data_IF_070294028933
#
_entry.id   IF_070294028933
#
_cell.length_a   1.000
_cell.length_b   1.000
_cell.length_c   1.000
_cell.angle_alpha   90.00
_cell.angle_beta   90.00
_cell.angle_gamma   90.00
#
_symmetry.space_group_name_H-M   'P 1'
#
loop_
_entity.id
_entity.type
_entity.pdbx_description
1 polymer ?
#
# COMPACT_ATOMS: atom_id res chain seq x y z
N UNK A 1 38.79 0.45 -0.10
CA UNK A 1 37.93 -0.58 0.12
C UNK A 1 36.75 0.43 0.91
N UNK A 2 35.19 0.15 0.29
CA UNK A 2 33.80 1.11 1.02
C UNK A 2 33.93 0.93 2.30
N UNK A 3 34.50 2.14 2.97
CA UNK A 3 34.26 2.47 4.84
C UNK A 3 32.51 2.68 4.49
N UNK A 4 31.79 1.63 5.39
CA UNK A 4 30.46 1.74 5.48
C UNK A 4 30.04 2.91 6.32
N UNK A 5 29.76 4.03 6.35
CA UNK A 5 29.07 5.22 7.06
C UNK A 5 28.37 4.73 8.16
N UNK A 6 27.84 4.97 9.41
CA UNK A 6 26.61 4.69 9.67
C UNK A 6 26.45 6.37 10.60
N UNK A 7 25.02 6.17 11.04
CA UNK A 7 24.07 7.74 11.35
C UNK A 7 23.02 7.11 12.51
N UNK A 8 22.97 7.48 13.79
CA UNK A 8 22.08 7.22 14.37
C UNK A 8 21.23 8.29 14.23
N UNK A 9 19.63 8.07 14.12
CA UNK A 9 18.54 9.33 13.95
C UNK A 9 17.30 8.65 15.04
N UNK A 10 16.64 9.72 15.56
CA UNK A 10 15.66 9.63 16.70
C UNK A 10 14.51 7.87 16.33
N UNK A 11 14.27 8.79 15.11
CA UNK A 11 13.24 7.40 14.64
C UNK A 11 13.33 6.98 13.19
N UNK A 12 12.53 6.46 12.80
CA UNK A 12 12.75 5.67 11.25
C UNK A 12 11.94 6.41 10.55
N UNK A 13 11.01 7.06 10.81
CA UNK A 13 10.68 8.75 10.03
C UNK A 13 11.45 9.72 9.95
N UNK A 14 11.96 10.34 10.89
CA UNK A 14 13.09 11.10 10.19
C UNK A 14 14.29 10.60 9.41
N UNK A 15 14.32 9.06 9.36
CA UNK A 15 15.72 8.59 9.20
C UNK A 15 15.21 8.77 7.42
N UNK A 16 14.02 8.39 7.32
CA UNK A 16 13.25 8.31 6.21
C UNK A 16 13.37 9.48 5.48
N UNK A 17 12.78 10.51 5.75
CA UNK A 17 12.82 11.87 5.24
C UNK A 17 14.12 12.72 4.71
N UNK A 18 15.04 12.44 5.85
CA UNK A 18 16.50 12.77 5.65
C UNK A 18 17.37 12.23 4.37
N UNK A 19 16.69 11.12 4.37
CA UNK A 19 17.16 10.17 3.13
C UNK A 19 16.85 10.42 2.04
N UNK A 20 15.23 10.32 1.57
CA UNK A 20 14.69 10.69 0.61
C UNK A 20 14.30 12.18 -0.09
N UNK A 21 14.51 12.96 1.02
CA UNK A 21 13.85 14.32 0.70
C UNK A 21 12.23 14.46 0.82
N UNK A 22 11.78 13.62 1.06
CA UNK A 22 10.39 13.16 0.98
C UNK A 22 9.64 13.16 2.01
N UNK A 23 8.41 13.89 2.89
CA UNK A 23 8.03 13.60 3.57
C UNK A 23 7.30 12.80 3.71
N UNK A 24 6.90 11.72 4.67
CA UNK A 24 6.39 10.59 4.91
C UNK A 24 5.17 10.72 5.96
N UNK A 25 3.87 10.24 5.02
CA UNK A 25 2.85 9.81 6.10
C UNK A 25 2.43 8.26 6.46
N UNK A 26 2.68 7.75 7.54
CA UNK A 26 3.08 6.44 8.22
C UNK A 26 1.52 6.35 8.65
N UNK A 27 0.75 5.67 7.65
CA UNK A 27 -0.80 4.84 7.60
C UNK A 27 -0.79 3.47 9.04
N UNK A 28 -1.46 3.47 9.58
CA UNK A 28 -1.19 2.16 10.54
C UNK A 28 -2.10 1.11 9.76
N UNK A 29 -1.78 -0.16 9.50
CA UNK A 29 -2.37 -1.69 9.26
C UNK A 29 -3.37 -1.88 10.54
N UNK A 30 -4.61 -2.19 9.92
CA UNK A 30 -5.26 -2.38 11.13
C UNK A 30 -6.13 -1.09 11.93
N UNK A 31 -5.81 -0.06 11.87
CA UNK A 31 -6.25 1.18 11.83
C UNK A 31 -5.60 1.70 13.95
N UNK A 32 -6.51 2.33 14.49
CA UNK A 32 -6.31 2.57 15.64
C UNK A 32 -6.25 1.49 16.86
N UNK A 33 -7.01 0.52 16.96
CA UNK A 33 -7.40 -0.34 17.55
C UNK A 33 -6.15 -1.55 17.52
N UNK A 34 -5.74 -1.87 18.83
CA UNK A 34 -4.33 -2.83 18.51
C UNK A 34 -5.01 -4.05 18.37
N UNK A 35 -5.96 -4.66 18.40
CA UNK A 35 -6.17 -6.13 18.07
C UNK A 35 -6.80 -6.21 16.80
N UNK A 36 -7.36 -5.43 16.02
CA UNK A 36 -6.90 -5.21 14.49
C UNK A 36 -6.06 -4.75 14.27
N UNK A 37 -5.25 -4.32 14.27
CA UNK A 37 -3.66 -4.13 13.99
C UNK A 37 -2.91 -5.68 13.65
N UNK A 38 -3.58 -6.65 15.04
CA UNK A 38 -2.55 -7.53 14.89
C UNK A 38 -2.95 -8.35 13.76
N UNK A 39 -4.22 -8.63 14.00
CA UNK A 39 -5.15 -9.51 12.93
C UNK A 39 -4.27 -8.94 11.64
N UNK A 40 -4.80 -7.89 11.49
CA UNK A 40 -4.97 -7.76 9.73
C UNK A 40 -3.29 -7.65 9.23
N UNK A 41 -2.23 -7.04 10.01
CA UNK A 41 -0.97 -7.28 10.14
C UNK A 41 -0.77 -9.66 9.97
N UNK A 42 -1.34 -9.83 10.66
CA UNK A 42 -1.50 -11.10 10.08
C UNK A 42 -1.88 -12.14 8.83
N UNK A 43 -2.84 -10.85 8.66
CA UNK A 43 -3.42 -11.32 6.87
C UNK A 43 -3.13 -10.34 6.12
N UNK A 44 -1.83 -10.01 6.29
CA UNK A 44 -0.72 -9.09 5.14
C UNK A 44 -1.30 -7.67 4.96
N UNK A 45 -2.30 -7.06 5.60
CA UNK A 45 -2.66 -5.58 5.27
C UNK A 45 -1.94 -4.49 5.25
N UNK A 46 -0.15 -4.71 5.70
CA UNK A 46 0.61 -4.25 5.15
C UNK A 46 1.49 -4.32 4.02
N UNK A 47 1.08 -5.20 3.08
CA UNK A 47 1.68 -6.16 2.11
C UNK A 47 0.69 -5.84 0.99
N UNK A 48 0.79 -4.69 0.91
CA UNK A 48 -0.03 -4.18 -0.65
C UNK A 48 0.60 -3.80 -1.62
N UNK A 49 0.05 -4.15 -2.72
CA UNK A 49 1.32 -3.38 -4.06
C UNK A 49 0.59 -2.49 -4.42
N UNK A 50 1.37 -1.54 -4.58
CA UNK A 50 1.36 -0.27 -5.15
C UNK A 50 1.36 -0.83 -7.12
N UNK A 51 0.55 -0.29 -7.75
CA UNK A 51 -0.11 0.28 -8.96
C UNK A 51 0.83 1.19 -9.97
N UNK A 52 0.70 2.17 -9.33
CA UNK A 52 1.52 3.74 -9.32
C UNK A 52 0.85 4.45 -7.82
N UNK A 53 2.16 5.77 -7.80
CA UNK A 53 2.00 6.09 -7.04
C UNK A 53 0.29 6.79 -6.83
N UNK A 54 -0.06 6.47 -5.05
CA UNK A 54 -1.76 6.81 -4.89
C UNK A 54 -2.49 5.91 -5.07
N UNK A 55 -2.11 4.54 -6.33
CA UNK A 55 -2.99 3.45 -6.42
C UNK A 55 -2.36 2.09 -6.30
N UNK A 56 -3.03 1.75 -5.49
CA UNK A 56 -2.52 0.39 -4.58
C UNK A 56 -3.80 -0.89 -4.73
N UNK A 57 -2.89 -1.89 -4.49
CA UNK A 57 -4.08 -3.31 -4.43
C UNK A 57 -3.45 -4.38 -3.23
N UNK A 58 -4.51 -4.80 -2.42
CA UNK A 58 -4.75 -5.37 -1.18
C UNK A 58 -5.97 -6.22 -1.06
N UNK A 59 -6.12 -6.87 0.00
CA UNK A 59 -6.80 -8.24 -0.12
C UNK A 59 -7.80 -7.38 0.99
N UNK A 60 -9.21 -7.66 0.28
CA UNK A 60 -10.48 -7.13 0.95
C UNK A 60 -10.55 -7.58 2.33
N UNK A 61 -10.68 -8.70 3.12
CA UNK A 61 -10.53 -8.96 4.72
C UNK A 61 -9.90 -7.37 5.39
N UNK A 62 -8.89 -6.84 4.83
CA UNK A 62 -8.31 -6.13 5.72
C UNK A 62 -8.90 -4.84 5.89
N UNK A 63 -10.38 -5.15 6.20
CA UNK A 63 -11.43 -3.76 6.38
C UNK A 63 -10.99 -2.71 7.33
N UNK A 64 -10.25 -2.87 8.12
CA UNK A 64 -9.86 -1.44 9.13
C UNK A 64 -8.71 -0.89 8.78
N UNK A 65 -7.63 -1.45 7.58
CA UNK A 65 -6.76 -1.00 7.16
C UNK A 65 -7.25 -0.01 5.99
N UNK A 66 -8.33 -0.88 5.33
CA UNK A 66 -8.57 -0.19 3.85
C UNK A 66 -9.56 1.13 4.34
N UNK A 67 -10.10 0.94 5.54
CA UNK A 67 -10.86 2.36 6.22
C UNK A 67 -9.84 3.01 6.82
N UNK A 68 -8.77 3.04 7.04
CA UNK A 68 -7.57 3.84 7.86
C UNK A 68 -7.43 4.36 6.83
N UNK A 69 -7.08 3.80 5.64
CA UNK A 69 -6.71 4.23 3.84
C UNK A 69 -7.63 5.50 3.36
N UNK A 70 -8.93 5.33 3.40
CA UNK A 70 -9.71 5.81 3.30
C UNK A 70 -9.91 7.46 4.00
N UNK A 71 -9.64 6.96 5.39
CA UNK A 71 -9.58 8.22 6.25
C UNK A 71 -8.52 9.10 5.75
N UNK A 72 -6.95 8.41 5.17
CA UNK A 72 -6.52 9.27 4.54
C UNK A 72 -6.23 9.58 3.37
N UNK A 73 -7.64 9.98 2.38
CA UNK A 73 -8.05 10.09 1.39
C UNK A 73 -7.92 9.47 0.25
N UNK A 74 -7.84 8.34 0.45
CA UNK A 74 -7.54 6.97 -0.71
C UNK A 74 -9.07 7.16 -1.02
N UNK A 75 -9.97 6.55 -2.30
CA UNK A 75 -11.05 6.10 -2.91
C UNK A 75 -10.79 4.54 -2.42
N UNK A 76 -11.69 3.66 -1.85
CA UNK A 76 -12.18 2.52 -2.34
C UNK A 76 -12.67 1.72 -3.06
N UNK A 77 -12.31 0.97 -4.10
CA UNK A 77 -12.88 0.21 -4.86
C UNK A 77 -12.93 -1.33 -4.47
N UNK A 78 -14.18 -2.32 -4.91
CA UNK A 78 -13.21 -3.81 -5.08
C UNK A 78 -12.85 -4.12 -6.60
N UNK A 79 -12.34 -5.20 -6.45
CA UNK A 79 -11.91 -5.74 -7.80
C UNK A 79 -12.79 -5.71 -8.98
N UNK A 80 -14.57 -5.98 -8.70
CA UNK A 80 -15.65 -5.62 -9.92
C UNK A 80 -15.70 -4.32 -10.17
N UNK A 81 -16.06 -3.37 -9.31
CA UNK A 81 -15.88 -1.80 -9.56
C UNK A 81 -15.24 -1.34 -10.04
N UNK A 82 -13.49 -1.77 -10.46
CA UNK A 82 -12.27 -1.17 -10.83
C UNK A 82 -12.02 -1.40 -12.05
N UNK A 83 -12.92 -3.27 -12.64
CA UNK A 83 -13.25 -3.73 -13.67
C UNK A 83 -14.25 -2.96 -14.54
N UNK A 84 -15.25 -2.70 -13.80
CA UNK A 84 -16.81 -2.00 -14.57
C UNK A 84 -16.04 -1.55 -14.88
N UNK A 85 -15.59 0.11 -14.03
CA UNK A 85 -14.97 1.73 -14.24
C UNK A 85 -14.31 1.86 -15.04
N UNK A 86 -13.47 0.83 -15.06
CA UNK A 86 -11.90 0.86 -16.01
C UNK A 86 -11.51 -0.12 -17.31
N UNK A 87 -12.66 -0.96 -17.28
CA UNK A 87 -12.05 -1.85 -18.53
C UNK A 87 -12.54 -1.24 -19.86
N UNK A 88 -13.18 -0.23 -19.91
CA UNK A 88 -13.87 0.53 -21.43
C UNK A 88 -12.90 1.81 -21.32
N UNK A 89 -12.70 2.26 -20.78
CA UNK A 89 -12.29 3.74 -20.33
C UNK A 89 -11.01 3.99 -20.80
N UNK A 90 -10.04 2.88 -20.27
CA UNK A 90 -8.69 2.50 -20.26
C UNK A 90 -8.22 3.37 -18.86
N UNK A 91 -7.32 2.69 -18.21
CA UNK A 91 -6.85 3.36 -16.36
C UNK A 91 -6.01 4.51 -16.67
N UNK A 92 -6.54 6.06 -16.79
CA UNK A 92 -6.32 7.22 -16.53
C UNK A 92 -6.67 8.06 -14.87
N UNK A 93 -6.12 7.43 -14.13
CA UNK A 93 -6.16 8.31 -13.10
C UNK A 93 -5.72 9.68 -12.91
N UNK A 94 -6.49 10.40 -12.04
CA UNK A 94 -6.22 11.73 -11.98
C UNK A 94 -4.82 12.49 -10.95
N UNK A 95 -4.79 13.22 -11.31
CA UNK A 95 -3.09 13.43 -11.03
C UNK A 95 -2.96 13.71 -9.40
N UNK A 96 -2.61 13.28 -8.34
CA UNK A 96 -2.86 13.01 -7.21
C UNK A 96 -3.82 12.56 -6.52
N UNK A 97 -4.76 11.47 -7.51
CA UNK A 97 -5.96 10.66 -7.24
C UNK A 97 -5.22 9.32 -6.23
N UNK A 98 -6.16 8.90 -5.41
CA UNK A 98 -5.63 7.94 -4.56
C UNK A 98 -6.48 7.13 -4.37
N UNK A 99 -5.94 5.39 -5.01
CA UNK A 99 -7.43 4.76 -5.25
C UNK A 99 -6.73 2.98 -4.18
N UNK A 100 -7.78 2.63 -3.88
CA UNK A 100 -7.40 1.58 -3.11
C UNK A 100 -8.07 0.41 -3.59
N UNK A 101 -7.76 -0.52 -4.34
CA UNK A 101 -8.41 -1.54 -5.04
C UNK A 101 -8.76 -3.12 -3.84
N UNK A 102 -9.46 -3.23 -3.55
CA UNK A 102 -9.52 -4.11 -2.59
C UNK A 102 -10.34 -5.42 -3.44
N UNK A 103 -9.43 -6.69 -3.07
CA UNK A 103 -9.73 -7.91 -4.07
C UNK A 103 -10.25 -9.02 -3.32
N UNK A 104 -10.52 -10.23 -3.80
CA UNK A 104 -11.25 -11.45 -2.75
C UNK A 104 -9.84 -12.09 -2.63
N UNK A 105 -9.42 -12.80 -1.85
CA UNK A 105 -8.06 -13.53 -0.86
C UNK A 105 -8.16 -14.52 -0.55
N UNK A 106 -9.52 -14.49 -0.08
CA UNK A 106 -9.66 -16.03 1.20
C UNK A 106 -8.63 -17.04 0.82
N UNK A 107 -8.48 -17.74 -0.43
CA UNK A 107 -7.85 -18.63 -0.11
C UNK A 107 -6.10 -18.32 -0.19
N UNK A 108 -5.85 -17.58 -1.09
CA UNK A 108 -4.78 -16.47 -1.30
C UNK A 108 -3.51 -16.24 -0.18
N UNK A 109 -4.64 -15.49 1.08
CA UNK A 109 -3.94 -15.12 1.96
C UNK A 109 -3.43 -16.55 3.29
N UNK A 110 -4.31 -17.61 3.04
CA UNK A 110 -4.18 -18.82 4.16
C UNK A 110 -2.04 -19.05 3.75
N UNK A 111 -2.04 -18.68 2.37
CA UNK A 111 -0.37 -19.26 2.09
C UNK A 111 0.49 -17.84 3.08
N UNK A 112 0.60 -17.00 3.86
CA UNK A 112 0.74 -15.88 4.75
C UNK A 112 1.52 -15.23 3.67
N UNK A 113 0.54 -14.40 2.23
CA UNK A 113 1.31 -13.36 1.56
C UNK A 113 0.46 -12.62 0.99
N UNK A 114 0.59 -11.70 1.29
CA UNK A 114 -0.02 -10.30 0.27
C UNK A 114 -0.22 -9.94 -1.02
N UNK A 115 -1.05 -9.03 -1.44
CA UNK A 115 -1.13 -8.92 -2.99
C UNK A 115 0.55 -8.44 -3.84
N UNK A 116 1.23 -7.66 -2.40
CA UNK A 116 2.88 -7.48 -3.28
C UNK A 116 4.05 -9.32 -3.09
N UNK A 117 3.18 -10.04 -2.49
CA UNK A 117 4.12 -11.27 -2.11
C UNK A 117 4.09 -11.99 -3.50
N UNK A 118 2.70 -11.39 -4.10
CA UNK A 118 2.25 -12.49 -5.49
C UNK A 118 2.94 -11.80 -6.61
N UNK A 119 3.71 -10.64 -6.77
CA UNK A 119 4.06 -9.81 -7.34
C UNK A 119 5.41 -10.08 -7.18
N UNK A 120 6.32 -9.90 -8.73
CA UNK A 120 7.37 -9.61 -9.20
C UNK A 120 7.73 -8.62 -10.40
N UNK A 121 7.55 -7.04 -9.83
CA UNK A 121 7.92 -6.35 -10.91
C UNK A 121 9.00 -6.47 -11.86
N UNK A 122 8.55 -6.35 -13.25
CA UNK A 122 9.84 -6.85 -14.07
C UNK A 122 10.21 -5.53 -14.11
N UNK A 123 9.54 -4.14 -14.57
CA UNK A 123 9.57 -3.21 -14.99
C UNK A 123 8.69 -1.84 -14.11
N UNK A 124 9.30 -0.78 -14.00
CA UNK A 124 8.21 0.49 -13.09
C UNK A 124 8.78 1.62 -14.38
N UNK A 125 8.28 2.57 -14.17
CA UNK A 125 8.54 3.75 -14.67
C UNK A 125 8.93 4.75 -13.52
N UNK A 126 10.37 5.47 -13.89
CA UNK A 126 11.14 6.32 -12.66
C UNK A 126 10.09 7.41 -12.09
N UNK A 127 10.05 7.20 -11.20
CA UNK A 127 9.20 8.64 -10.76
C UNK A 127 10.06 10.12 -11.43
N UNK A 128 9.26 10.83 -12.01
CA UNK A 128 9.67 12.34 -11.66
C UNK A 128 9.24 13.11 -10.87
N UNK A 129 10.47 13.62 -9.79
CA UNK A 129 10.48 14.45 -8.92
C UNK A 129 9.98 15.61 -9.59
#
# INVERSE_FOLDING_TARGET
GDSIKTKAHQSLKLALEEKTGEAFNFIKCGGEDRTNQFREQWTDGANVFALAPGIIVGYERNTNTFNTLVDHGYDLMNQFEFIEEYSQKGFNPKEGQKIAISFQGHELCRGRGGARCMTMPISRKALTH
#
